data_IF_573652275183
#
_entry.id   IF_573652275183
#
_cell.length_a   1.000
_cell.length_b   1.000
_cell.length_c   1.000
_cell.angle_alpha   90.00
_cell.angle_beta   90.00
_cell.angle_gamma   90.00
#
_symmetry.space_group_name_H-M   'P 1'
#
loop_
_entity.id
_entity.type
_entity.pdbx_description
1 polymer ?
#
# COMPACT_ATOMS: atom_id res chain seq x y z
N UNK A 1 15.71 -18.69 8.31
CA UNK A 1 16.56 -17.61 7.77
C UNK A 1 18.05 -18.40 9.36
N UNK A 2 17.55 -18.27 9.96
CA UNK A 2 18.53 -18.99 10.95
C UNK A 2 19.70 -20.25 10.97
N UNK A 3 18.41 -21.02 10.15
CA UNK A 3 19.01 -22.38 10.33
C UNK A 3 19.70 -22.83 8.89
N UNK A 4 20.08 -21.59 8.07
CA UNK A 4 20.37 -21.71 6.54
C UNK A 4 21.36 -20.55 7.12
N UNK A 5 22.04 -19.52 7.83
CA UNK A 5 23.18 -18.90 8.01
C UNK A 5 24.40 -20.56 9.47
N UNK A 6 23.50 -21.23 9.87
CA UNK A 6 23.95 -21.94 10.53
C UNK A 6 24.81 -23.12 9.95
N UNK A 7 24.17 -23.42 8.67
CA UNK A 7 24.75 -24.59 7.65
C UNK A 7 25.52 -24.03 6.89
N UNK A 8 25.55 -22.53 6.49
CA UNK A 8 25.92 -22.33 5.24
C UNK A 8 26.50 -21.30 5.76
N UNK A 9 27.54 -21.05 6.66
CA UNK A 9 29.00 -19.96 7.31
C UNK A 9 29.16 -18.70 6.03
N UNK A 10 29.52 -19.45 5.20
CA UNK A 10 29.96 -18.60 4.35
C UNK A 10 28.90 -17.96 3.35
N UNK A 11 27.33 -17.76 3.99
CA UNK A 11 26.40 -17.24 3.16
C UNK A 11 25.87 -16.02 4.22
N UNK A 12 26.13 -14.55 3.25
CA UNK A 12 25.44 -13.76 4.29
C UNK A 12 23.88 -13.76 4.33
N UNK A 13 23.53 -14.20 5.51
CA UNK A 13 22.06 -14.12 5.23
C UNK A 13 21.34 -13.08 6.03
N UNK A 14 20.28 -12.53 5.62
CA UNK A 14 19.50 -11.20 5.55
C UNK A 14 18.20 -11.67 6.24
N UNK A 15 17.91 -12.04 7.61
CA UNK A 15 16.65 -12.76 7.93
C UNK A 15 14.93 -11.88 7.69
N UNK A 16 15.67 -10.40 7.49
CA UNK A 16 14.39 -9.87 8.15
C UNK A 16 13.82 -8.77 6.89
N UNK A 17 14.17 -9.42 5.44
CA UNK A 17 14.03 -8.64 4.10
C UNK A 17 12.93 -9.37 3.58
N UNK A 18 12.23 -8.71 2.92
CA UNK A 18 11.22 -9.54 1.94
C UNK A 18 12.16 -10.34 0.48
N UNK A 19 13.34 -9.82 0.36
CA UNK A 19 14.45 -10.15 -1.34
C UNK A 19 15.65 -9.78 -1.41
N UNK A 20 16.76 -10.04 -1.47
CA UNK A 20 18.18 -9.64 -1.65
C UNK A 20 18.47 -9.78 -3.21
N UNK A 21 18.61 -8.41 -3.46
CA UNK A 21 19.20 -8.51 -5.20
C UNK A 21 20.67 -8.10 -4.70
N UNK A 22 21.59 -9.00 -5.10
CA UNK A 22 23.02 -9.24 -5.24
C UNK A 22 23.31 -9.00 -6.78
N UNK A 23 22.39 -8.82 -7.94
CA UNK A 23 22.68 -8.60 -9.27
C UNK A 23 23.04 -9.90 -10.14
N UNK A 24 23.63 -10.59 -9.88
CA UNK A 24 23.15 -12.17 -10.81
C UNK A 24 22.62 -13.35 -9.76
N UNK A 25 22.28 -12.99 -8.92
CA UNK A 25 21.77 -13.84 -7.76
C UNK A 25 20.50 -12.90 -6.93
N UNK A 26 19.20 -13.41 -7.60
CA UNK A 26 18.46 -12.67 -6.16
C UNK A 26 17.88 -13.82 -5.32
N UNK A 27 17.54 -13.67 -4.20
CA UNK A 27 16.86 -14.50 -3.10
C UNK A 27 15.34 -13.80 -2.77
N UNK A 28 14.35 -14.34 -2.37
CA UNK A 28 13.46 -14.11 -1.60
C UNK A 28 13.03 -15.21 -0.25
N UNK A 29 12.36 -14.18 0.35
CA UNK A 29 12.17 -14.63 1.85
C UNK A 29 10.99 -15.84 1.47
N UNK A 30 9.99 -16.31 0.37
CA UNK A 30 9.34 -16.70 0.67
C UNK A 30 8.37 -17.15 -0.34
N UNK A 31 7.58 -17.57 -0.97
CA UNK A 31 6.54 -17.36 -2.19
C UNK A 31 5.89 -16.46 -2.19
N UNK A 32 4.99 -15.29 -1.38
CA UNK A 32 4.81 -14.07 -1.30
C UNK A 32 5.73 -13.45 -1.34
N UNK A 33 6.96 -12.91 -0.79
CA UNK A 33 8.29 -12.54 -1.25
C UNK A 33 8.48 -12.56 -2.34
N UNK A 34 8.40 -13.84 -2.93
CA UNK A 34 9.06 -14.28 -4.67
C UNK A 34 8.06 -13.55 -5.21
N UNK A 35 6.72 -12.63 -5.45
CA UNK A 35 5.69 -12.13 -5.94
C UNK A 35 6.40 -10.55 -6.09
N UNK A 36 6.78 -10.14 -4.70
CA UNK A 36 7.91 -9.09 -4.96
C UNK A 36 8.77 -9.04 -5.43
N UNK A 37 9.74 -9.96 -5.52
CA UNK A 37 10.97 -9.85 -6.24
C UNK A 37 10.27 -9.76 -7.62
N UNK A 38 9.54 -11.06 -8.29
CA UNK A 38 9.28 -10.57 -9.57
C UNK A 38 9.02 -9.43 -10.20
N UNK A 39 7.97 -8.59 -9.11
CA UNK A 39 7.46 -7.21 -9.65
C UNK A 39 8.95 -6.28 -9.44
N UNK A 40 10.04 -6.40 -8.61
CA UNK A 40 11.48 -5.66 -8.38
C UNK A 40 11.82 -5.49 -10.27
N UNK A 41 11.92 -7.18 -10.56
CA UNK A 41 12.43 -7.19 -12.05
C UNK A 41 11.90 -6.95 -12.79
N UNK A 42 10.49 -6.97 -13.01
CA UNK A 42 9.78 -6.15 -13.54
C UNK A 42 9.61 -4.94 -13.57
N UNK A 43 10.01 -3.96 -12.72
CA UNK A 43 9.91 -2.56 -12.71
C UNK A 43 11.64 -2.54 -13.34
N UNK A 44 12.71 -2.61 -13.02
CA UNK A 44 13.98 -2.86 -13.47
C UNK A 44 14.29 -2.80 -14.94
N UNK A 45 13.36 -4.46 -15.65
CA UNK A 45 13.68 -4.05 -16.97
C UNK A 45 12.87 -3.61 -17.82
N UNK A 46 11.33 -3.40 -17.21
CA UNK A 46 10.30 -2.62 -18.52
C UNK A 46 9.65 -1.35 -17.82
N UNK A 47 10.53 -1.12 -16.67
CA UNK A 47 9.74 0.18 -16.22
C UNK A 47 8.70 -0.10 -15.03
N UNK A 48 8.18 1.07 -14.61
CA UNK A 48 7.30 1.31 -13.75
C UNK A 48 6.20 1.28 -13.78
N UNK A 49 5.56 1.33 -15.20
CA UNK A 49 3.96 1.40 -15.71
C UNK A 49 3.81 -0.48 -15.93
N UNK A 50 4.83 -1.04 -16.74
CA UNK A 50 4.71 -2.27 -16.61
C UNK A 50 4.49 -3.38 -15.63
N UNK A 51 5.19 -3.12 -14.52
CA UNK A 51 5.54 -3.71 -12.95
C UNK A 51 4.26 -3.20 -12.23
N UNK A 52 3.48 -1.44 -12.92
CA UNK A 52 2.19 -1.74 -11.93
C UNK A 52 1.14 -2.31 -12.59
N UNK A 53 1.30 -2.60 -13.36
CA UNK A 53 0.14 -3.14 -14.62
C UNK A 53 -0.20 -4.66 -14.52
N UNK A 54 1.28 -5.41 -13.83
CA UNK A 54 1.58 -6.60 -13.65
C UNK A 54 0.63 -7.04 -12.09
N UNK A 55 1.55 -5.64 -11.35
CA UNK A 55 0.54 -5.95 -9.99
C UNK A 55 -0.80 -5.86 -9.71
N UNK A 56 -1.39 -5.51 -10.54
CA UNK A 56 -3.19 -4.80 -10.63
C UNK A 56 -3.63 -5.67 -11.43
N UNK A 57 -2.78 -6.72 -12.10
CA UNK A 57 -3.53 -7.99 -13.15
C UNK A 57 -3.89 -9.20 -11.66
N UNK A 58 -2.10 -8.96 -10.71
CA UNK A 58 -2.11 -10.07 -9.24
C UNK A 58 -2.51 -9.76 -7.90
N UNK A 59 -3.88 -8.45 -8.28
CA UNK A 59 -4.56 -8.10 -6.94
C UNK A 59 -3.30 -7.71 -5.79
N UNK A 60 -2.22 -7.46 -6.05
CA UNK A 60 -0.84 -7.04 -5.03
C UNK A 60 -0.88 -5.69 -5.10
N UNK A 61 0.26 -4.91 -4.04
CA UNK A 61 0.68 -4.12 -3.72
C UNK A 61 1.65 -3.46 -4.95
N UNK A 62 1.54 -2.76 -5.72
CA UNK A 62 3.01 -2.57 -7.10
C UNK A 62 4.41 -2.47 -6.32
N UNK A 63 4.26 -2.27 -5.06
CA UNK A 63 5.68 -2.09 -4.84
C UNK A 63 5.48 -2.23 -2.93
N UNK A 64 6.67 -2.95 -2.77
CA UNK A 64 7.08 -3.65 -1.46
C UNK A 64 8.56 -3.53 -1.73
N UNK A 65 9.33 -2.60 -0.80
CA UNK A 65 10.26 -2.50 -0.64
C UNK A 65 11.17 -3.75 -0.39
N UNK A 66 12.39 -4.25 -1.16
CA UNK A 66 13.43 -5.47 -0.80
C UNK A 66 12.99 -5.41 1.28
N UNK A 67 13.73 -4.55 1.90
CA UNK A 67 14.33 -4.02 2.98
C UNK A 67 12.68 -3.79 4.15
N UNK A 68 11.67 -4.12 3.71
CA UNK A 68 10.29 -4.49 4.57
C UNK A 68 10.84 -5.68 5.31
N UNK A 69 10.82 -5.60 6.64
CA UNK A 69 10.64 -6.77 7.24
C UNK A 69 9.75 -7.48 7.51
N UNK A 70 9.89 -9.39 7.11
CA UNK A 70 9.15 -10.63 6.94
C UNK A 70 8.04 -10.64 8.31
N UNK A 71 6.51 -10.64 8.17
CA UNK A 71 5.83 -10.48 9.07
C UNK A 71 5.85 -11.93 9.31
N UNK A 72 6.49 -12.50 10.14
CA UNK A 72 6.52 -13.80 11.02
C UNK A 72 4.95 -14.03 11.50
N UNK A 73 4.64 -14.78 11.05
CA UNK A 73 3.41 -15.84 11.19
C UNK A 73 3.23 -15.82 12.78
N UNK A 74 2.20 -15.23 13.14
CA UNK A 74 1.81 -14.95 14.67
C UNK A 74 0.64 -16.22 14.68
N UNK A 75 0.24 -16.68 16.38
CA UNK A 75 -0.28 -17.69 17.17
C UNK A 75 -1.93 -17.91 16.73
N UNK A 76 -2.34 -18.21 16.15
CA UNK A 76 -3.87 -18.47 16.26
C UNK A 76 -5.09 -17.58 16.28
N UNK A 77 -4.50 -17.31 17.88
CA UNK A 77 -5.60 -16.30 18.29
C UNK A 77 -5.30 -14.78 17.49
N UNK A 78 -4.13 -14.62 16.66
CA UNK A 78 -4.44 -13.95 15.93
C UNK A 78 -4.60 -13.45 14.52
N UNK A 79 -4.84 -14.58 14.05
CA UNK A 79 -5.70 -14.96 12.65
C UNK A 79 -7.12 -14.23 12.75
N UNK A 80 -7.85 -14.75 13.82
CA UNK A 80 -8.82 -14.19 13.80
C UNK A 80 -9.36 -12.87 13.64
N UNK A 81 -7.96 -11.73 14.31
CA UNK A 81 -7.87 -10.78 14.36
C UNK A 81 -7.55 -10.28 13.54
N UNK A 82 -6.83 -10.32 12.48
CA UNK A 82 -6.36 -10.13 11.11
C UNK A 82 -7.10 -10.07 10.28
N UNK A 83 -8.18 -11.59 10.42
CA UNK A 83 -9.33 -11.38 9.39
C UNK A 83 -10.23 -10.40 9.41
N UNK A 84 -10.35 -9.72 10.65
CA UNK A 84 -11.53 -8.72 11.20
C UNK A 84 -11.07 -7.36 10.89
N UNK A 85 -9.71 -7.53 10.94
CA UNK A 85 -9.03 -5.83 10.07
C UNK A 85 -8.97 -6.35 8.51
N UNK A 86 -8.91 -7.51 7.78
CA UNK A 86 -8.82 -7.70 6.77
C UNK A 86 -10.87 -6.91 6.09
N UNK A 87 -11.47 -7.75 6.82
CA UNK A 87 -12.84 -6.78 6.74
C UNK A 87 -13.13 -5.45 6.17
N UNK A 88 -12.27 -5.12 7.48
CA UNK A 88 -12.59 -3.68 7.55
C UNK A 88 -11.88 -2.84 6.35
N UNK A 89 -10.68 -3.05 6.23
CA UNK A 89 -9.66 -2.59 4.64
C UNK A 89 -10.86 -3.04 3.58
N UNK A 90 -11.30 -4.48 3.30
CA UNK A 90 -11.96 -4.42 1.83
C UNK A 90 -13.29 -3.25 1.93
N UNK A 91 -13.74 -2.89 2.96
CA UNK A 91 -15.22 -2.02 3.36
C UNK A 91 -14.48 -0.77 3.15
N UNK A 92 -13.15 -0.10 3.56
CA UNK A 92 -12.39 1.09 3.61
C UNK A 92 -12.23 0.82 2.06
N UNK A 93 -11.52 0.29 1.16
CA UNK A 93 -11.72 0.34 -0.15
C UNK A 93 -12.96 0.30 -1.51
N UNK A 94 -13.82 -0.36 -0.80
CA UNK A 94 -15.18 -0.11 -1.39
C UNK A 94 -16.01 1.24 -0.96
N UNK A 95 -15.67 1.84 -0.08
CA UNK A 95 -15.93 2.66 1.17
C UNK A 95 -15.63 4.21 0.88
N UNK A 96 -13.86 4.22 0.29
CA UNK A 96 -13.39 5.16 0.00
C UNK A 96 -13.86 6.74 0.40
N UNK A 97 -14.65 6.97 -0.58
CA UNK A 97 -15.61 8.57 -0.66
C UNK A 97 -15.70 8.84 0.62
N UNK A 98 -16.16 8.04 1.84
CA UNK A 98 -17.51 8.18 2.63
C UNK A 98 -17.13 8.50 4.04
N UNK A 99 -17.54 9.43 4.55
CA UNK A 99 -16.89 9.70 5.95
C UNK A 99 -16.76 8.62 6.91
N UNK A 100 -15.14 7.67 7.60
CA UNK A 100 -15.40 6.91 8.60
C UNK A 100 -15.12 7.28 10.09
N UNK A 101 -15.43 7.07 10.81
CA UNK A 101 -14.59 7.21 12.49
C UNK A 101 -14.43 6.44 12.83
N UNK A 102 -13.13 6.32 13.62
CA UNK A 102 -12.17 5.83 14.89
C UNK A 102 -13.54 4.09 15.29
N UNK A 103 -14.30 5.42 15.62
CA UNK A 103 -15.43 4.41 16.86
C UNK A 103 -16.52 3.46 16.04
N UNK A 104 -16.89 3.99 14.51
CA UNK A 104 -17.42 3.04 13.44
C UNK A 104 -16.61 2.28 12.98
N UNK A 105 -15.71 1.91 12.66
CA UNK A 105 -14.47 1.12 12.01
C UNK A 105 -14.29 0.33 13.03
N UNK A 106 -14.31 0.58 14.38
CA UNK A 106 -13.66 -0.71 15.37
C UNK A 106 -15.22 -1.03 15.93
N UNK A 107 -16.11 -0.64 15.25
CA UNK A 107 -17.62 -1.63 15.38
C UNK A 107 -17.51 -3.05 14.66
N UNK A 108 -17.25 -2.10 13.77
CA UNK A 108 -16.62 -3.66 12.05
C UNK A 108 -15.99 -4.65 12.63
N UNK A 109 -15.18 -3.66 13.17
CA UNK A 109 -13.62 -4.92 13.32
C UNK A 109 -14.55 -6.00 14.89
N UNK A 110 -15.02 -5.21 15.49
CA UNK A 110 -15.78 -6.31 16.60
C UNK A 110 -14.79 -5.88 17.84
N UNK A 111 -14.18 -4.64 17.93
CA UNK A 111 -13.12 -4.10 18.66
C UNK A 111 -13.35 -2.77 19.55
N UNK A 112 -12.35 -2.48 20.37
CA UNK A 112 -13.15 -1.34 21.54
C UNK A 112 -11.95 -0.48 20.48
N UNK A 113 -12.03 1.01 20.51
CA UNK A 113 -11.74 1.93 19.63
C UNK A 113 -10.57 1.90 19.85
N UNK A 114 -9.79 1.57 21.21
CA UNK A 114 -8.72 1.43 21.66
C UNK A 114 -7.70 0.51 21.05
N UNK A 115 -8.71 -0.73 20.62
CA UNK A 115 -8.12 -1.90 20.77
C UNK A 115 -7.53 -2.02 18.87
N UNK A 116 -8.76 -1.53 18.40
CA UNK A 116 -8.92 -0.92 16.78
C UNK A 116 -7.32 0.18 16.26
N UNK A 117 -6.90 1.12 17.30
CA UNK A 117 -6.13 1.58 17.00
C UNK A 117 -4.93 1.37 16.65
N UNK A 118 -4.61 0.69 18.13
CA UNK A 118 -3.40 -0.33 17.82
C UNK A 118 -2.94 -0.98 17.00
N UNK A 119 -4.13 -1.76 17.11
CA UNK A 119 -3.70 -3.02 15.77
C UNK A 119 -4.07 -2.42 14.57
N UNK A 120 -4.53 -1.88 14.10
CA UNK A 120 -4.40 -0.88 12.71
C UNK A 120 -3.20 -0.53 12.40
N UNK A 121 -2.69 0.28 13.52
CA UNK A 121 -1.47 1.13 13.30
C UNK A 121 -0.42 -0.09 13.61
N UNK A 122 -0.40 -1.08 14.38
CA UNK A 122 0.49 -2.36 14.45
C UNK A 122 0.47 -2.89 12.89
N UNK A 123 -0.72 -3.10 12.30
CA UNK A 123 -0.89 -3.59 11.15
C UNK A 123 -0.12 -2.68 9.60
N UNK A 124 -0.29 -1.75 9.80
CA UNK A 124 -0.33 -0.33 8.38
C UNK A 124 0.64 0.48 8.91
N UNK A 125 1.98 0.50 10.10
CA UNK A 125 2.43 1.33 10.44
C UNK A 125 1.71 2.84 10.89
N UNK A 126 0.62 3.23 10.00
CA UNK A 126 0.07 4.37 10.11
C UNK A 126 -1.34 4.51 11.21
N UNK A 127 -1.75 5.83 12.16
CA UNK A 127 -2.89 5.88 11.87
C UNK A 127 -4.24 5.65 11.32
N UNK A 128 -5.25 5.40 11.23
CA UNK A 128 -6.04 5.19 10.00
C UNK A 128 -6.84 6.31 9.25
N UNK A 129 -6.63 7.46 10.19
CA UNK A 129 -7.13 8.93 9.26
C UNK A 129 -6.17 8.84 8.41
N UNK A 130 -4.31 8.52 8.68
CA UNK A 130 -3.19 8.98 7.93
C UNK A 130 -3.04 7.75 6.60
N UNK A 131 -4.05 7.16 7.19
CA UNK A 131 -3.87 5.76 5.79
C UNK A 131 -5.23 5.80 4.74
N UNK A 132 -6.01 6.29 5.48
CA UNK A 132 -6.90 6.86 4.49
C UNK A 132 -6.80 7.83 3.90
N UNK A 133 -6.21 9.12 4.37
CA UNK A 133 -5.67 10.26 3.58
C UNK A 133 -4.59 9.89 2.06
N UNK A 134 -4.05 8.84 2.59
CA UNK A 134 -2.91 8.36 1.56
C UNK A 134 -3.36 7.62 0.69
N UNK A 135 -4.36 7.10 0.64
CA UNK A 135 -5.40 5.84 0.05
C UNK A 135 -6.09 7.26 -0.80
N UNK A 136 -7.00 7.89 -0.55
CA UNK A 136 -7.58 8.95 -1.31
C UNK A 136 -6.68 9.76 -1.68
N UNK A 137 -5.73 10.10 -1.84
CA UNK A 137 -4.34 10.74 -2.28
C UNK A 137 -4.31 10.01 -3.62
N UNK A 138 -3.42 8.57 -3.47
CA UNK A 138 -3.36 7.18 -4.37
C UNK A 138 -4.80 7.61 -5.52
N UNK A 139 -5.79 6.87 -5.31
CA UNK A 139 -7.20 7.22 -6.10
C UNK A 139 -7.42 8.55 -6.97
N UNK A 140 -7.48 9.76 -6.05
CA UNK A 140 -6.93 10.72 -6.84
C UNK A 140 -6.19 11.29 -7.67
N UNK A 141 -4.71 10.52 -7.77
CA UNK A 141 -3.50 10.34 -8.72
C UNK A 141 -3.86 9.58 -9.82
N UNK A 142 -5.02 8.54 -9.37
CA UNK A 142 -5.34 7.15 -10.68
C UNK A 142 -6.03 8.05 -11.73
N UNK A 143 -7.15 9.10 -10.67
CA UNK A 143 -8.26 10.00 -11.87
C UNK A 143 -7.17 11.15 -12.93
N UNK A 144 -6.25 11.64 -12.13
CA UNK A 144 -5.53 12.52 -13.19
C UNK A 144 -4.88 12.01 -13.72
N UNK A 145 -4.17 10.88 -14.41
CA UNK A 145 -3.55 10.11 -14.63
C UNK A 145 -4.44 9.42 -16.15
N UNK A 146 -5.36 8.83 -15.70
CA UNK A 146 -6.06 7.94 -16.49
C UNK A 146 -7.63 8.72 -17.12
N UNK A 147 -8.01 10.01 -16.30
CA UNK A 147 -9.08 10.71 -16.63
C UNK A 147 -8.96 12.06 -17.17
N UNK A 148 -10.33 12.30 -17.98
CA UNK A 148 -10.09 14.11 -18.03
C UNK A 148 -11.43 14.75 -17.17
N UNK A 149 -11.89 14.20 -15.71
CA UNK A 149 -12.62 14.69 -15.29
C UNK A 149 -12.04 15.65 -14.75
N UNK A 150 -13.28 16.74 -14.05
CA UNK A 150 -12.82 17.95 -13.31
C UNK A 150 -12.21 17.52 -11.81
N UNK A 151 -10.94 18.79 -11.51
CA UNK A 151 -10.77 18.37 -10.44
C UNK A 151 -11.66 18.18 -9.30
N UNK A 152 -12.99 19.17 -9.37
CA UNK A 152 -13.87 18.51 -8.16
C UNK A 152 -14.43 17.49 -8.54
N UNK A 153 -14.99 16.89 -9.15
CA UNK A 153 -15.09 15.50 -9.70
C UNK A 153 -14.27 14.44 -8.86
N UNK A 154 -12.89 14.31 -9.37
CA UNK A 154 -12.10 14.05 -8.92
C UNK A 154 -11.81 13.84 -7.31
N UNK A 155 -11.94 15.39 -6.02
CA UNK A 155 -11.87 15.76 -4.40
C UNK A 155 -13.56 14.78 -4.50
N UNK A 156 -14.72 14.99 -4.91
CA UNK A 156 -15.72 14.05 -4.74
C UNK A 156 -15.68 12.21 -4.90
N UNK A 157 -15.14 12.05 -5.77
CA UNK A 157 -14.70 10.64 -6.34
C UNK A 157 -13.61 9.95 -5.02
N UNK A 158 -12.61 10.84 -4.51
CA UNK A 158 -11.70 10.75 -4.02
C UNK A 158 -11.64 10.92 -2.66
N UNK A 159 -13.08 11.00 -2.01
CA UNK A 159 -13.38 11.42 -0.82
C UNK A 159 -13.22 12.44 0.32
N UNK A 160 -12.93 13.45 -0.55
CA UNK A 160 -11.83 15.04 -0.37
C UNK A 160 -13.85 15.65 -0.26
N UNK A 161 -13.51 16.74 0.73
CA UNK A 161 -14.92 17.53 1.20
C UNK A 161 -14.97 18.49 -0.18
N UNK A 162 -13.79 18.97 -0.59
CA UNK A 162 -13.53 20.22 -1.79
C UNK A 162 -12.14 20.01 -2.78
N UNK A 163 -12.33 21.12 -4.00
CA UNK A 163 -11.35 20.33 -4.50
C UNK A 163 -10.09 21.31 -3.78
N UNK A 164 -10.12 22.12 -2.69
CA UNK A 164 -9.49 23.08 -1.79
C UNK A 164 -8.57 21.95 -1.07
N UNK A 165 -9.32 21.23 -0.26
CA UNK A 165 -8.56 19.82 0.65
C UNK A 165 -7.99 19.06 -0.21
N UNK A 166 -8.39 19.00 -1.40
CA UNK A 166 -7.50 17.83 -1.94
C UNK A 166 -6.25 18.85 -2.88
N UNK A 167 -6.43 19.68 -3.38
CA UNK A 167 -5.22 20.76 -3.68
C UNK A 167 -4.40 20.67 -2.46
N UNK A 168 -4.73 20.63 -1.31
CA UNK A 168 -3.32 21.36 0.07
C UNK A 168 -2.99 19.80 0.35
N UNK A 169 -3.74 18.60 0.19
CA UNK A 169 -2.95 17.46 1.13
C UNK A 169 -2.26 16.76 -0.35
N UNK A 170 -3.01 16.94 -1.52
CA UNK A 170 -2.14 16.30 -2.51
C UNK A 170 -0.54 17.31 -3.46
N UNK A 171 -0.54 18.81 -2.65
CA UNK A 171 0.68 19.48 -2.53
C UNK A 171 1.55 19.01 -1.22
N UNK A 172 0.64 18.59 -0.68
CA UNK A 172 1.95 18.37 0.61
C UNK A 172 2.55 16.90 0.27
N UNK A 173 2.04 15.80 -0.71
CA UNK A 173 2.39 14.27 -0.79
C UNK A 173 3.24 14.72 -1.73
N UNK A 174 2.87 15.65 -2.64
CA UNK A 174 3.27 14.81 -4.37
C UNK A 174 4.54 16.75 -4.86
N UNK A 175 4.12 17.40 -3.56
CA UNK A 175 4.82 19.00 -4.08
C UNK A 175 4.22 19.45 -5.45
N UNK A 176 3.44 19.06 -6.43
CA UNK A 176 3.14 19.84 -7.34
C UNK A 176 1.67 20.01 -7.44
N UNK A 177 0.67 20.57 -7.93
CA UNK A 177 -0.19 20.57 -7.47
C UNK A 177 -1.27 19.57 -8.55
N UNK A 178 -2.41 19.17 -8.40
CA UNK A 178 -3.46 18.11 -8.88
C UNK A 178 -3.18 18.64 -10.67
N UNK A 179 -3.63 20.04 -11.18
CA UNK A 179 -3.51 20.52 -12.50
C UNK A 179 -2.10 19.67 -13.09
N UNK A 180 -1.16 20.27 -12.82
CA UNK A 180 0.26 20.24 -12.72
C UNK A 180 0.84 19.20 -13.02
N UNK A 181 0.21 17.87 -12.10
CA UNK A 181 0.43 16.10 -12.44
C UNK A 181 -0.33 16.05 -13.03
N UNK A 182 -1.46 16.36 -13.36
CA UNK A 182 -1.94 15.84 -14.96
C UNK A 182 -1.35 16.31 -15.73
N UNK A 183 -1.12 17.48 -15.96
CA UNK A 183 -0.42 17.96 -17.33
C UNK A 183 0.90 17.27 -17.65
N UNK A 184 1.81 16.77 -16.69
CA UNK A 184 3.25 16.12 -16.50
C UNK A 184 2.65 15.06 -16.68
N UNK A 185 1.78 14.01 -16.65
CA UNK A 185 1.62 12.61 -15.92
C UNK A 185 0.60 12.11 -16.83
N UNK A 186 -0.50 12.45 -17.49
CA UNK A 186 -1.63 12.21 -18.06
C UNK A 186 -0.60 11.58 -19.56
N UNK A 187 -1.49 10.53 -19.83
CA UNK A 187 -1.04 9.51 -21.20
C UNK A 187 -1.33 10.87 -22.08
N UNK A 188 -0.31 11.33 -23.07
CA UNK A 188 -0.30 11.94 -24.12
C UNK A 188 -1.20 10.75 -25.30
N UNK A 189 -2.68 10.89 -25.36
CA UNK A 189 -3.45 10.63 -26.51
C UNK A 189 -3.12 11.58 -27.97
#
# INVERSE_FOLDING_TARGET
>A
APALAVRYPGVQVQADVLYVDAGSILTSAGSAAGIDLCLHLVRADFGIEAANTVARRLVVSPHRDGAQAQQVVRPVAQARESQRLGLVFDYLYQHLAASHTVASLAQQAGMSPRTFLRRFQAATGKTPARWLLDERLQRAQQHLTHSRISIDKIAELSGFADAGTLRHHFRQQFAISPSAYRKKFSARS
#
